data_IF_670228506125
#
_entry.id   IF_670228506125
#
_cell.length_a   1.000
_cell.length_b   1.000
_cell.length_c   1.000
_cell.angle_alpha   90.00
_cell.angle_beta   90.00
_cell.angle_gamma   90.00
#
_symmetry.space_group_name_H-M   'P 1'
#
loop_
_entity.id
_entity.type
_entity.pdbx_description
1 polymer ?
#
# COMPACT_ATOMS: atom_id res chain seq x y z
N UNK A 1 -29.54 -12.74 -4.48
CA UNK A 1 -29.37 -11.72 -3.64
C UNK A 1 -29.67 -10.33 -4.83
N UNK A 2 -30.16 -9.86 -4.27
CA UNK A 2 -30.81 -8.09 -5.11
C UNK A 2 -29.85 -7.28 -4.39
N UNK A 3 -28.94 -7.04 -5.66
CA UNK A 3 -28.12 -5.47 -5.72
C UNK A 3 -28.69 -4.29 -6.31
N UNK A 4 -28.63 -3.38 -5.29
CA UNK A 4 -29.39 -1.76 -5.93
C UNK A 4 -27.97 -0.90 -5.40
N UNK A 5 -27.91 0.16 -6.18
CA UNK A 5 -27.29 1.40 -6.06
C UNK A 5 -28.49 2.36 -5.32
N UNK A 6 -27.49 3.23 -4.71
CA UNK A 6 -28.34 4.32 -3.59
C UNK A 6 -29.44 5.18 -4.23
N UNK A 7 -29.33 5.22 -5.42
CA UNK A 7 -30.94 6.08 -6.50
C UNK A 7 -31.66 4.58 -6.73
N UNK A 8 -31.56 3.42 -6.40
CA UNK A 8 -32.85 2.40 -6.26
C UNK A 8 -32.43 1.76 -7.73
N UNK A 9 -31.46 1.60 -8.37
CA UNK A 9 -31.33 0.80 -9.62
C UNK A 9 -30.95 -0.21 -9.68
N UNK A 10 -31.66 -1.70 -9.82
CA UNK A 10 -31.28 -2.98 -10.06
C UNK A 10 -30.16 -3.18 -10.61
N UNK A 11 -28.87 -3.35 -10.01
CA UNK A 11 -27.85 -3.95 -10.90
C UNK A 11 -28.19 -4.96 -11.69
N UNK A 12 -28.42 -6.20 -11.87
CA UNK A 12 -28.64 -7.01 -13.08
C UNK A 12 -29.49 -6.55 -14.36
N UNK A 13 -30.19 -5.71 -13.88
CA UNK A 13 -31.46 -5.01 -15.00
C UNK A 13 -30.11 -3.93 -16.18
N UNK A 14 -29.44 -3.46 -14.81
CA UNK A 14 -28.54 -2.16 -15.20
C UNK A 14 -27.11 -2.64 -16.24
N UNK A 15 -26.99 -3.81 -16.47
CA UNK A 15 -25.64 -4.49 -16.70
C UNK A 15 -25.79 -4.29 -18.29
N UNK A 16 -27.51 -4.47 -19.04
CA UNK A 16 -27.65 -4.41 -20.26
C UNK A 16 -27.15 -2.45 -20.87
N UNK A 17 -27.08 -2.02 -19.46
CA UNK A 17 -27.27 -0.68 -20.60
C UNK A 17 -25.16 -0.16 -20.63
N UNK A 18 -24.67 -1.23 -20.43
CA UNK A 18 -23.15 -0.89 -20.55
C UNK A 18 -22.39 -1.56 -21.68
N UNK A 19 -21.85 -0.70 -22.48
CA UNK A 19 -21.40 -0.96 -24.11
C UNK A 19 -20.04 -1.70 -23.82
N UNK A 20 -20.22 -2.48 -24.98
CA UNK A 20 -19.54 -3.49 -24.63
C UNK A 20 -17.71 -3.87 -24.88
N UNK A 21 -17.41 -2.39 -25.57
CA UNK A 21 -16.19 -2.11 -25.84
C UNK A 21 -15.59 -0.95 -24.81
N UNK A 22 -16.10 -0.82 -23.70
CA UNK A 22 -15.43 -0.09 -22.65
C UNK A 22 -14.46 -0.84 -21.37
N UNK A 23 -14.20 -0.27 -20.80
CA UNK A 23 -13.90 -0.65 -19.32
C UNK A 23 -15.17 -0.41 -18.06
N UNK A 24 -15.22 -1.30 -17.37
CA UNK A 24 -15.70 -0.91 -16.25
C UNK A 24 -14.95 -0.98 -14.81
N UNK A 25 -14.70 0.16 -14.22
CA UNK A 25 -14.19 -0.31 -13.48
C UNK A 25 -14.95 0.18 -11.80
N UNK A 26 -14.49 -0.69 -11.06
CA UNK A 26 -14.89 -1.13 -9.40
C UNK A 26 -13.70 -0.84 -8.78
N UNK A 27 -15.02 0.52 -7.98
CA UNK A 27 -14.04 1.15 -6.59
C UNK A 27 -14.53 1.13 -5.53
N UNK A 28 -13.98 1.01 -4.40
CA UNK A 28 -14.28 1.09 -2.88
C UNK A 28 -14.45 2.87 -2.58
N UNK A 29 -15.60 2.85 -1.35
CA UNK A 29 -15.54 4.58 -0.66
C UNK A 29 -14.16 5.41 -0.95
N UNK A 30 -13.23 4.94 -0.74
CA UNK A 30 -12.00 5.58 -1.16
C UNK A 30 -11.64 6.13 -2.21
N UNK A 31 -12.35 5.83 -3.66
CA UNK A 31 -11.93 5.55 -5.06
C UNK A 31 -10.66 4.67 -5.36
N UNK A 32 -10.43 3.69 -4.27
CA UNK A 32 -9.46 2.74 -4.74
C UNK A 32 -10.03 1.50 -6.24
N UNK A 33 -9.13 1.32 -7.16
CA UNK A 33 -9.73 0.54 -8.49
C UNK A 33 -9.09 -0.93 -7.34
N UNK A 34 -10.66 -2.12 -7.64
CA UNK A 34 -10.66 -3.12 -6.99
C UNK A 34 -11.01 -3.98 -8.07
N UNK A 35 -11.43 -3.74 -9.34
CA UNK A 35 -11.87 -4.11 -10.14
C UNK A 35 -11.85 -3.69 -11.63
N UNK A 36 -11.37 -4.06 -12.58
CA UNK A 36 -11.25 -3.50 -14.10
C UNK A 36 -11.34 -4.86 -15.22
N UNK A 37 -13.44 -4.72 -15.99
CA UNK A 37 -13.40 -5.87 -16.69
C UNK A 37 -13.89 -4.90 -17.81
N UNK A 38 -14.10 -5.69 -19.33
CA UNK A 38 -14.98 -5.07 -20.26
C UNK A 38 -16.02 -6.29 -20.11
N UNK A 39 -16.35 -7.30 -19.07
CA UNK A 39 -17.97 -7.81 -19.16
C UNK A 39 -18.17 -7.48 -17.73
N UNK A 40 -19.03 -6.72 -17.36
CA UNK A 40 -19.98 -6.29 -16.30
C UNK A 40 -20.13 -7.25 -15.30
N UNK A 41 -20.88 -8.50 -16.57
CA UNK A 41 -21.21 -9.04 -15.45
C UNK A 41 -20.59 -10.03 -14.58
N UNK A 42 -19.08 -10.31 -14.63
CA UNK A 42 -17.81 -10.41 -13.51
C UNK A 42 -17.47 -9.51 -12.37
N UNK A 43 -18.44 -8.50 -12.47
CA UNK A 43 -18.35 -7.65 -11.17
C UNK A 43 -19.40 -8.18 -10.45
N UNK A 44 -19.13 -8.28 -9.30
CA UNK A 44 -19.85 -7.77 -7.98
C UNK A 44 -19.75 -6.63 -7.36
N UNK A 45 -20.58 -5.69 -7.43
CA UNK A 45 -20.54 -4.32 -6.91
C UNK A 45 -20.94 -4.09 -5.22
N UNK A 46 -21.20 -5.43 -4.85
CA UNK A 46 -21.21 -4.92 -3.03
C UNK A 46 -20.45 -3.94 -2.56
N UNK A 47 -20.78 -3.15 -1.69
CA UNK A 47 -19.90 -2.46 -1.39
C UNK A 47 -19.00 -0.93 -2.30
N UNK A 48 -19.51 -1.37 -3.14
CA UNK A 48 -18.29 -0.60 -4.16
C UNK A 48 -19.42 0.06 -5.29
N UNK A 49 -18.66 0.90 -5.77
CA UNK A 49 -19.45 1.88 -6.93
C UNK A 49 -18.56 1.20 -8.82
N UNK A 50 -19.28 1.26 -9.36
CA UNK A 50 -19.06 1.45 -10.52
C UNK A 50 -18.73 2.23 -12.05
N UNK A 51 -17.69 2.65 -12.78
CA UNK A 51 -17.98 3.01 -13.63
C UNK A 51 -17.71 2.59 -14.84
N UNK A 52 -18.29 3.40 -15.82
CA UNK A 52 -17.54 3.03 -17.26
C UNK A 52 -16.90 3.68 -18.21
N UNK A 53 -15.79 3.83 -18.28
CA UNK A 53 -14.71 4.49 -19.23
C UNK A 53 -14.47 3.75 -20.35
N UNK A 54 -13.67 4.75 -21.30
CA UNK A 54 -13.23 4.55 -22.74
C UNK A 54 -12.29 3.73 -22.28
N UNK A 55 -11.75 2.66 -23.53
CA UNK A 55 -10.65 1.89 -23.61
C UNK A 55 -9.82 2.16 -23.58
N UNK A 56 -8.96 3.01 -23.55
CA UNK A 56 -7.52 4.00 -23.62
C UNK A 56 -6.50 3.74 -23.39
N UNK A 57 -5.34 3.78 -23.78
CA UNK A 57 -4.07 3.72 -22.95
C UNK A 57 -4.45 4.25 -21.75
N UNK A 58 -4.80 5.42 -21.33
CA UNK A 58 -4.49 6.43 -19.75
C UNK A 58 -5.29 5.64 -19.20
N UNK A 59 -6.54 4.88 -19.37
CA UNK A 59 -7.31 4.01 -18.08
C UNK A 59 -6.49 2.42 -18.37
N UNK A 60 -6.00 2.10 -19.47
CA UNK A 60 -5.56 0.67 -19.30
C UNK A 60 -3.81 0.26 -18.56
N UNK A 61 -3.65 1.53 -17.98
CA UNK A 61 -2.46 1.60 -16.87
C UNK A 61 -2.89 1.24 -15.50
N UNK A 62 -4.14 1.31 -15.22
CA UNK A 62 -4.31 1.16 -14.05
C UNK A 62 -4.53 -0.81 -13.57
N UNK A 63 -4.17 -0.90 -12.44
CA UNK A 63 -3.88 -2.66 -12.18
C UNK A 63 -5.05 -2.09 -10.69
N UNK A 64 -5.18 -3.39 -10.42
CA UNK A 64 -6.24 -3.99 -8.84
C UNK A 64 -5.68 -3.67 -7.80
N UNK A 65 -4.33 -3.67 -7.76
CA UNK A 65 -3.61 -3.81 -6.78
C UNK A 65 -3.30 -2.61 -5.58
N UNK A 66 -4.39 -2.16 -5.42
CA UNK A 66 -4.46 -0.91 -4.58
C UNK A 66 -3.43 0.14 -5.25
N UNK A 67 -2.98 0.48 -6.16
CA UNK A 67 -2.28 1.61 -6.58
C UNK A 67 -2.90 2.37 -7.17
N UNK A 68 -3.72 2.34 -7.47
CA UNK A 68 -4.99 3.17 -8.63
C UNK A 68 -6.07 3.25 -8.04
N UNK A 69 -6.72 4.38 -8.33
CA UNK A 69 -8.06 5.19 -7.58
C UNK A 69 -8.61 6.22 -8.93
N UNK A 70 -10.32 6.16 -8.80
CA UNK A 70 -11.06 6.81 -9.97
C UNK A 70 -11.51 7.84 -8.79
N UNK A 71 -10.62 9.10 -9.18
CA UNK A 71 -11.37 10.70 -8.51
C UNK A 71 -12.68 11.52 -8.69
N UNK A 72 -13.16 10.50 -8.90
CA UNK A 72 -14.79 10.91 -9.38
C UNK A 72 -15.01 11.39 -11.47
N UNK A 73 -13.48 11.41 -12.20
CA UNK A 73 -13.31 11.78 -13.43
C UNK A 73 -12.36 11.22 -14.09
N UNK A 74 -11.56 10.59 -13.44
CA UNK A 74 -10.33 9.91 -14.06
C UNK A 74 -9.77 9.18 -13.79
N UNK A 75 -9.27 8.13 -14.01
CA UNK A 75 -8.28 6.90 -13.43
C UNK A 75 -6.49 7.66 -13.05
N UNK A 76 -6.66 7.89 -11.27
CA UNK A 76 -4.90 8.52 -11.33
C UNK A 76 -4.47 7.48 -10.48
N UNK A 77 -3.33 7.91 -10.23
CA UNK A 77 -2.27 7.01 -9.20
C UNK A 77 -3.19 7.08 -7.96
N UNK A 78 -2.73 6.50 -6.80
CA UNK A 78 -4.06 6.60 -5.29
C UNK A 78 -3.07 7.61 -4.81
N UNK A 79 -3.99 8.64 -4.43
CA UNK A 79 -3.31 9.57 -3.40
C UNK A 79 -3.90 9.06 -2.20
N UNK A 80 -2.89 9.18 -1.46
CA UNK A 80 -3.41 8.32 0.23
C UNK A 80 -3.69 9.81 0.98
N UNK A 81 -4.44 9.46 2.13
CA UNK A 81 -4.59 10.26 3.33
C UNK A 81 -3.39 10.60 4.11
N UNK A 82 -3.36 11.51 5.00
CA UNK A 82 -2.38 11.70 5.86
C UNK A 82 -2.16 10.82 6.71
N UNK A 83 -3.49 10.35 7.20
CA UNK A 83 -3.76 9.12 8.32
C UNK A 83 -3.20 7.74 7.47
N UNK A 84 -3.34 7.62 6.36
CA UNK A 84 -2.83 6.31 5.99
C UNK A 84 -1.09 6.26 5.15
N UNK A 85 -0.67 7.56 5.35
CA UNK A 85 0.41 7.84 5.53
C UNK A 85 1.03 7.48 6.62
N UNK A 86 0.45 7.78 7.36
CA UNK A 86 1.06 7.37 8.73
C UNK A 86 1.26 6.28 9.03
N UNK A 87 0.34 5.57 8.46
CA UNK A 87 -0.05 3.91 9.36
C UNK A 87 1.34 3.06 8.15
N UNK A 88 1.45 3.66 7.14
CA UNK A 88 2.51 3.22 6.43
C UNK A 88 3.80 3.14 7.24
N UNK A 89 4.33 4.68 7.37
CA UNK A 89 5.42 4.88 8.00
C UNK A 89 5.88 4.75 9.38
N UNK A 90 4.86 3.86 10.44
CA UNK A 90 4.54 3.17 11.43
C UNK A 90 4.80 1.75 11.04
N UNK A 91 4.12 1.47 9.88
CA UNK A 91 4.36 0.05 9.74
C UNK A 91 5.98 -0.59 9.16
N UNK A 92 6.62 0.45 8.33
CA UNK A 92 7.63 0.86 7.78
C UNK A 92 8.83 1.13 9.39
N UNK A 93 8.45 1.60 9.79
CA UNK A 93 8.89 1.71 11.22
C UNK A 93 9.47 0.66 11.89
N UNK A 94 8.26 0.11 12.11
CA UNK A 94 8.33 -1.89 13.29
C UNK A 94 9.26 -2.48 12.19
N UNK A 95 9.14 -2.69 10.97
CA UNK A 95 9.78 -3.14 10.45
C UNK A 95 11.60 -2.80 10.09
N UNK A 96 11.87 -1.82 10.08
CA UNK A 96 13.23 -1.33 10.30
C UNK A 96 14.00 -1.42 11.83
N UNK A 97 13.27 -1.16 12.89
CA UNK A 97 13.32 -1.61 14.00
C UNK A 97 13.40 -3.21 13.92
N UNK A 98 12.59 -4.17 13.57
CA UNK A 98 12.75 -5.75 13.69
C UNK A 98 14.06 -6.25 13.01
N UNK A 99 14.81 -5.45 11.88
CA UNK A 99 15.69 -5.59 11.11
C UNK A 99 16.81 -5.34 11.68
N UNK A 100 17.14 -4.18 12.23
CA UNK A 100 17.47 -3.40 13.30
C UNK A 100 18.08 -5.16 14.31
N UNK A 101 17.42 -5.69 15.28
CA UNK A 101 17.08 -6.19 16.07
C UNK A 101 17.26 -7.06 15.74
N UNK A 102 17.21 -7.97 14.42
CA UNK A 102 17.86 -9.08 14.02
C UNK A 102 18.92 -9.12 13.60
N UNK A 103 19.84 -8.15 13.91
CA UNK A 103 21.41 -7.63 13.92
C UNK A 103 22.06 -7.83 14.78
N UNK A 104 21.36 -6.77 15.67
CA UNK A 104 21.91 -5.96 16.99
C UNK A 104 22.00 -7.65 17.91
N UNK A 105 21.02 -8.93 17.86
CA UNK A 105 20.90 -9.21 19.20
C UNK A 105 21.81 -10.41 18.95
N UNK A 106 22.76 -10.76 17.75
CA UNK A 106 23.95 -11.68 17.40
C UNK A 106 24.64 -10.98 17.90
N UNK A 107 25.27 -10.02 17.32
CA UNK A 107 26.54 -8.95 17.79
C UNK A 107 26.45 -8.92 19.62
N UNK A 108 25.11 -8.20 19.96
CA UNK A 108 25.53 -8.20 21.43
C UNK A 108 25.69 -9.51 21.91
N UNK A 109 25.11 -10.34 21.67
CA UNK A 109 25.82 -11.63 22.45
C UNK A 109 27.44 -11.84 22.46
N UNK A 110 27.97 -11.94 20.94
CA UNK A 110 28.78 -11.98 20.72
C UNK A 110 30.03 -10.76 21.71
N UNK A 111 29.64 -9.76 21.94
CA UNK A 111 30.39 -8.76 22.70
C UNK A 111 30.41 -9.49 24.26
N UNK A 112 29.30 -9.41 24.72
CA UNK A 112 28.86 -10.10 25.72
C UNK A 112 29.21 -11.61 25.86
N UNK A 113 29.78 -12.32 25.29
CA UNK A 113 30.68 -13.71 25.27
C UNK A 113 32.58 -13.08 25.09
N UNK A 114 32.53 -12.11 25.40
CA UNK A 114 33.98 -11.51 25.11
C UNK A 114 35.12 -11.84 23.56
N UNK A 115 34.55 -12.84 22.73
CA UNK A 115 34.24 -13.33 21.19
C UNK A 115 34.09 -12.07 19.97
N UNK A 116 33.79 -11.43 20.13
CA UNK A 116 33.09 -10.11 19.23
C UNK A 116 34.52 -9.63 18.59
N UNK A 117 34.86 -9.72 17.37
CA UNK A 117 35.76 -8.89 16.67
C UNK A 117 35.37 -7.44 16.95
N UNK A 118 36.74 -6.64 16.42
CA UNK A 118 36.51 -5.28 16.32
C UNK A 118 35.57 -4.52 15.27
N UNK A 119 35.44 -5.45 14.30
CA UNK A 119 34.19 -5.52 13.29
C UNK A 119 33.07 -5.15 13.79
N UNK A 120 32.40 -6.86 13.94
CA UNK A 120 31.49 -6.99 15.09
C UNK A 120 30.90 -5.48 16.20
N UNK A 121 31.96 -5.44 16.89
CA UNK A 121 32.09 -4.12 17.76
C UNK A 121 31.65 -3.09 16.79
N UNK A 122 32.14 -2.50 15.80
CA UNK A 122 31.42 -1.27 15.03
C UNK A 122 30.06 -1.22 14.21
N UNK A 123 30.08 -2.56 14.20
CA UNK A 123 28.53 -3.08 13.64
C UNK A 123 27.57 -3.18 14.32
N UNK A 124 27.96 -3.57 16.21
CA UNK A 124 26.85 -3.33 16.70
C UNK A 124 26.17 -1.94 17.10
N UNK A 125 27.65 -1.02 17.25
CA UNK A 125 27.27 0.31 17.70
C UNK A 125 27.02 1.36 16.53
N UNK A 126 26.93 1.03 15.45
CA UNK A 126 26.24 1.22 14.41
C UNK A 126 24.39 1.04 14.11
N UNK A 127 24.39 -0.07 14.40
CA UNK A 127 23.05 -0.41 14.46
C UNK A 127 22.34 -0.36 15.53
N UNK A 128 22.91 -0.30 16.83
CA UNK A 128 22.33 0.61 17.92
C UNK A 128 22.42 1.83 17.60
N UNK A 129 22.69 2.97 17.40
CA UNK A 129 22.81 4.18 16.68
C UNK A 129 21.36 3.92 15.57
N UNK A 130 21.17 3.45 14.63
CA UNK A 130 20.23 3.60 13.97
C UNK A 130 18.94 3.07 14.29
N UNK A 131 19.14 1.97 15.06
CA UNK A 131 17.43 1.46 15.75
C UNK A 131 17.16 2.77 16.92
N UNK A 132 17.95 3.63 17.49
CA UNK A 132 17.33 4.75 18.50
C UNK A 132 17.09 5.71 17.13
N UNK A 133 17.77 6.07 16.53
CA UNK A 133 16.70 6.97 15.58
C UNK A 133 15.78 6.45 14.80
N UNK A 134 15.45 5.39 13.94
CA UNK A 134 14.25 5.25 13.60
C UNK A 134 13.19 4.90 14.85
N UNK A 135 13.70 5.05 15.68
CA UNK A 135 12.54 4.93 17.31
C UNK A 135 12.39 6.32 17.15
N UNK A 136 13.11 7.33 16.92
CA UNK A 136 12.44 8.40 17.05
C UNK A 136 12.08 9.19 15.70
N UNK A 137 11.83 8.47 14.86
CA UNK A 137 11.15 8.91 13.31
C UNK A 137 10.29 9.74 13.62
N UNK A 138 9.26 11.05 13.40
CA UNK A 138 8.36 11.03 13.70
C UNK A 138 7.33 10.87 11.82
N UNK A 139 6.00 9.65 12.39
CA UNK A 139 5.77 9.14 11.54
C UNK A 139 4.51 9.98 10.49
N UNK A 140 4.33 11.17 10.93
CA UNK A 140 3.72 12.55 10.07
C UNK A 140 4.60 13.03 9.23
N UNK A 141 5.30 12.65 9.68
CA UNK A 141 6.47 13.35 8.48
C UNK A 141 8.39 13.04 8.32
N UNK A 142 8.19 11.97 7.79
CA UNK A 142 8.90 10.50 8.41
C UNK A 142 10.44 11.18 7.17
N UNK A 143 11.68 11.00 8.12
CA UNK A 143 13.24 11.48 7.82
C UNK A 143 13.43 10.07 8.79
N UNK A 144 13.57 9.62 7.28
CA UNK A 144 14.46 8.08 7.68
C UNK A 144 16.03 7.85 7.71
N UNK A 145 16.39 7.41 8.78
CA UNK A 145 18.01 7.11 8.90
C UNK A 145 18.58 6.42 7.80
N UNK A 146 19.39 6.62 7.40
CA UNK A 146 20.73 5.80 6.71
C UNK A 146 21.14 4.29 7.39
N UNK A 147 20.99 3.31 6.44
CA UNK A 147 20.86 1.80 6.69
C UNK A 147 22.27 1.95 7.12
N UNK A 148 23.02 1.33 8.22
CA UNK A 148 24.10 0.47 8.74
C UNK A 148 24.32 -0.23 7.14
N UNK A 149 25.96 -0.40 6.47
CA UNK A 149 26.66 -0.88 5.72
C UNK A 149 26.31 -2.30 6.53
N UNK A 150 25.84 -3.64 5.58
CA UNK A 150 26.47 -5.10 6.03
C UNK A 150 27.33 -5.44 5.76
N UNK A 151 28.46 -5.62 6.16
CA UNK A 151 29.62 -6.07 5.64
C UNK A 151 29.97 -7.24 5.51
#
# INVERSE_FOLDING_TARGET
MWLYSEDGKNWYEEQKNFAADTLKIAYDQNGVIVNISKDVSTINPTGLSVVELPDITANRRADIYGGWMFDGKQVIKRIYTPEELRQQAEVKKAKLLEEAENVITPLARAVKRNIATDEEIKQLEAWELYSVLVNRVDTSNPGWPERPASQ
#
